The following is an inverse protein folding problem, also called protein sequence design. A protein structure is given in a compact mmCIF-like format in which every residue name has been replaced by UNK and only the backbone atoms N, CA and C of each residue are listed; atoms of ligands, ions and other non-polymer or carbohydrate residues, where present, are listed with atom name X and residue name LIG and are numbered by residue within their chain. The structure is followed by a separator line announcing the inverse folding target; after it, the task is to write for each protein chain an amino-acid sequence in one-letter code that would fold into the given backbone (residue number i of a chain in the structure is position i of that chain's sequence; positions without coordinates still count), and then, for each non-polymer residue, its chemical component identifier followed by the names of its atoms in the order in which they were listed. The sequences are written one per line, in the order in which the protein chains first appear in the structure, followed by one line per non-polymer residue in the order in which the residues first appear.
data_IF_168712772491
#
_entry.id   IF_168712772491
#
_cell.length_a   1.000
_cell.length_b   1.000
_cell.length_c   1.000
_cell.angle_alpha   90.00
_cell.angle_beta   90.00
_cell.angle_gamma   90.00
#
_symmetry.space_group_name_H-M   'P 1'
#
loop_
_entity.id
_entity.type
_entity.pdbx_description
1 polymer ?
#
# COMPACT_ATOMS: atom_id res chain seq x y z
N UNK A 1 -20.64 -1.44 -82.49
CA UNK A 1 -20.07 -1.57 -81.49
C UNK A 1 -19.63 -0.91 -80.06
N UNK A 2 -20.28 -1.01 -78.92
CA UNK A 2 -20.44 -0.21 -78.03
C UNK A 2 -19.69 -1.13 -77.36
N UNK A 3 -18.54 -0.35 -76.33
CA UNK A 3 -17.42 -0.65 -75.52
C UNK A 3 -18.42 -0.47 -74.26
N UNK A 4 -18.69 -1.20 -73.03
CA UNK A 4 -19.17 -1.52 -72.12
C UNK A 4 -18.11 -1.05 -70.89
N UNK A 5 -18.53 0.20 -70.22
CA UNK A 5 -17.33 0.75 -68.85
C UNK A 5 -17.37 -0.24 -67.83
N UNK A 6 -16.67 -1.31 -67.46
CA UNK A 6 -16.66 -1.74 -66.37
C UNK A 6 -16.95 -0.83 -65.00
N UNK A 7 -17.41 -0.40 -64.28
CA UNK A 7 -17.16 0.61 -63.51
C UNK A 7 -17.32 -0.09 -62.10
N UNK A 8 -15.96 0.66 -61.19
CA UNK A 8 -14.89 0.30 -59.85
C UNK A 8 -15.69 0.17 -59.14
N UNK A 9 -15.90 -0.84 -58.15
CA UNK A 9 -16.23 -1.27 -56.91
C UNK A 9 -15.53 -1.21 -55.61
N UNK A 10 -14.51 -0.42 -55.69
CA UNK A 10 -13.34 -0.07 -54.57
C UNK A 10 -13.32 1.03 -54.10
N UNK A 11 -14.27 1.40 -53.73
CA UNK A 11 -14.69 3.03 -52.93
C UNK A 11 -14.73 2.39 -51.40
N UNK A 12 -15.34 1.63 -51.40
CA UNK A 12 -16.32 1.06 -49.53
C UNK A 12 -15.38 0.26 -48.64
N UNK A 13 -14.29 -0.47 -49.18
CA UNK A 13 -13.73 -1.09 -48.16
C UNK A 13 -12.46 -0.07 -47.75
N UNK A 14 -12.06 1.02 -48.05
CA UNK A 14 -11.20 2.07 -47.36
C UNK A 14 -11.18 2.32 -46.27
N UNK A 15 -13.11 2.93 -46.37
CA UNK A 15 -13.71 3.93 -45.06
C UNK A 15 -13.88 2.79 -44.23
N UNK A 16 -13.98 2.27 -44.18
CA UNK A 16 -14.61 0.79 -43.21
C UNK A 16 -13.06 0.32 -42.25
N UNK A 17 -12.20 0.17 -43.23
CA UNK A 17 -10.80 -0.23 -42.10
C UNK A 17 -10.57 0.92 -41.68
N UNK A 18 -10.32 1.92 -42.43
CA UNK A 18 -10.05 3.09 -41.39
C UNK A 18 -10.57 3.39 -40.39
N UNK A 19 -11.83 3.42 -40.16
CA UNK A 19 -12.98 3.57 -39.14
C UNK A 19 -12.93 2.29 -37.74
N UNK A 20 -12.21 1.04 -38.55
CA UNK A 20 -11.65 0.29 -37.65
C UNK A 20 -11.08 0.46 -36.69
N UNK A 21 -9.59 0.88 -37.32
CA UNK A 21 -8.21 1.18 -37.13
C UNK A 21 -8.55 2.40 -35.94
N UNK A 22 -9.23 3.28 -36.40
CA UNK A 22 -9.53 4.25 -35.33
C UNK A 22 -10.10 3.77 -33.85
N UNK A 23 -11.23 2.96 -33.90
CA UNK A 23 -12.08 2.33 -33.09
C UNK A 23 -11.14 1.55 -32.01
N UNK A 24 -9.77 0.64 -32.64
CA UNK A 24 -9.05 0.12 -31.98
C UNK A 24 -8.18 0.70 -30.94
N UNK A 25 -7.98 2.19 -31.86
CA UNK A 25 -6.75 3.21 -31.04
C UNK A 25 -7.38 3.91 -30.11
N UNK A 26 -9.11 4.10 -30.20
CA UNK A 26 -9.25 5.03 -28.94
C UNK A 26 -9.73 3.43 -27.57
N UNK A 27 -9.70 2.45 -27.82
CA UNK A 27 -10.01 1.63 -26.75
C UNK A 27 -8.36 1.22 -25.84
N UNK A 28 -7.55 1.74 -26.79
CA UNK A 28 -6.32 1.89 -25.88
C UNK A 28 -6.19 3.12 -25.41
N UNK A 29 -6.78 3.45 -24.67
CA UNK A 29 -6.94 4.39 -22.83
C UNK A 29 -5.19 3.99 -22.44
N UNK A 30 -4.19 4.66 -22.79
CA UNK A 30 -3.00 4.69 -21.72
C UNK A 30 -3.74 5.54 -20.75
N UNK A 31 -3.75 4.96 -19.54
CA UNK A 31 -3.98 5.52 -18.06
C UNK A 31 -2.86 6.83 -18.42
N UNK A 32 -3.28 8.16 -18.11
CA UNK A 32 -2.87 8.55 -17.90
C UNK A 32 -1.91 8.52 -16.93
N UNK A 33 -0.25 8.23 -16.98
CA UNK A 33 1.06 8.46 -16.49
C UNK A 33 0.55 9.60 -15.44
N UNK A 34 0.18 9.34 -14.21
CA UNK A 34 -0.17 10.60 -13.44
C UNK A 34 1.42 10.91 -13.26
N UNK A 35 1.56 11.91 -13.95
CA UNK A 35 2.93 12.85 -13.31
C UNK A 35 2.92 12.65 -11.84
N UNK A 36 4.27 12.15 -11.40
CA UNK A 36 3.75 11.65 -9.83
C UNK A 36 3.90 13.53 -9.48
N UNK A 37 3.08 14.13 -9.10
CA UNK A 37 3.29 15.23 -8.34
C UNK A 37 4.68 14.82 -7.16
N UNK A 38 5.93 15.39 -6.79
CA UNK A 38 6.23 14.16 -5.79
C UNK A 38 5.91 14.78 -4.73
N UNK A 39 5.24 14.58 -4.45
CA UNK A 39 4.39 14.92 -2.97
C UNK A 39 3.96 13.55 -2.30
N UNK A 40 4.18 12.89 -1.39
CA UNK A 40 3.13 12.28 -0.86
C UNK A 40 1.57 12.15 -0.54
N UNK A 41 0.52 12.08 -1.09
CA UNK A 41 -0.76 12.05 -1.38
C UNK A 41 -1.58 10.91 0.00
N UNK A 42 -1.17 9.74 0.05
CA UNK A 42 -2.02 8.63 0.39
C UNK A 42 -0.76 7.76 1.08
N UNK A 43 -0.90 7.98 2.60
CA UNK A 43 -0.08 7.35 3.73
C UNK A 43 -1.25 6.69 4.55
N UNK A 44 -0.76 4.97 4.38
CA UNK A 44 -1.71 3.94 5.20
C UNK A 44 -0.62 3.35 6.31
N UNK A 45 -1.56 3.96 7.79
CA UNK A 45 -0.16 3.43 8.59
C UNK A 45 -1.38 1.98 9.40
N UNK A 46 -0.37 1.17 9.79
CA UNK A 46 -0.82 0.31 10.20
C UNK A 46 -0.67 -0.43 11.73
N UNK A 47 -1.43 -0.38 12.60
CA UNK A 47 -1.10 -0.73 13.98
C UNK A 47 -1.07 -1.94 13.99
N UNK A 48 0.14 -2.66 14.57
CA UNK A 48 0.45 -3.82 14.72
C UNK A 48 -0.78 -4.61 15.33
N UNK A 49 -0.76 -6.23 15.02
CA UNK A 49 -1.23 -6.49 16.02
C UNK A 49 -3.14 -6.51 16.23
N UNK A 50 -4.02 -6.36 17.15
CA UNK A 50 -5.61 -6.14 17.49
C UNK A 50 -6.16 -7.13 17.78
N UNK A 51 -7.83 -7.37 18.53
CA UNK A 51 -8.28 -7.61 18.79
C UNK A 51 -7.82 -9.46 19.75
N UNK A 52 -7.83 -10.28 18.87
CA UNK A 52 -7.64 -11.31 19.57
C UNK A 52 -5.52 -11.69 19.77
N UNK A 53 -5.29 -10.67 18.85
CA UNK A 53 -3.52 -10.56 18.87
C UNK A 53 -2.89 -9.69 19.81
N UNK A 54 -2.50 -10.02 21.07
CA UNK A 54 -2.22 -8.39 21.43
C UNK A 54 -0.56 -8.10 21.79
N UNK A 55 0.04 -9.10 20.59
CA UNK A 55 1.20 -9.14 20.71
C UNK A 55 1.98 -9.39 22.09
N UNK A 56 2.99 -8.80 22.39
CA UNK A 56 3.93 -8.52 23.08
C UNK A 56 3.24 -8.26 24.65
N UNK A 57 3.04 -9.18 25.62
CA UNK A 57 1.74 -8.54 26.53
C UNK A 57 2.94 -7.36 28.04
N UNK A 58 3.80 -7.10 27.24
CA UNK A 58 4.64 -6.04 27.93
C UNK A 58 5.32 -7.05 29.29
N UNK A 59 6.61 -6.32 29.80
CA UNK A 59 6.98 -6.73 31.38
C UNK A 59 7.50 -6.00 32.09
N UNK A 60 6.86 -6.02 33.93
CA UNK A 60 7.52 -4.74 34.44
C UNK A 60 6.17 -3.91 34.80
N UNK A 61 7.30 -2.76 34.70
CA UNK A 61 6.87 -1.52 34.86
C UNK A 61 5.32 -0.89 33.99
N UNK A 62 5.27 -1.32 32.68
CA UNK A 62 4.46 -1.20 32.01
C UNK A 62 3.84 -1.87 31.13
N UNK A 63 3.00 -2.34 32.21
CA UNK A 63 1.88 -3.92 31.50
C UNK A 63 0.73 -3.54 30.47
N UNK A 64 1.25 -2.44 29.20
CA UNK A 64 0.50 -2.40 28.36
C UNK A 64 0.97 -3.13 27.44
N UNK A 65 -0.20 -4.04 26.60
CA UNK A 65 0.07 -4.60 25.67
C UNK A 65 0.46 -4.21 23.92
N UNK A 66 1.52 -4.95 23.13
CA UNK A 66 1.87 -4.32 21.97
C UNK A 66 0.98 -4.02 21.30
N UNK A 67 -0.40 -4.27 21.33
CA UNK A 67 -1.50 -3.45 20.33
C UNK A 67 -2.12 -2.40 20.58
N UNK A 68 -1.93 -2.44 22.29
CA UNK A 68 -2.45 -0.68 22.82
C UNK A 68 -1.76 -0.10 22.36
N UNK A 69 -0.36 -0.36 22.43
CA UNK A 69 0.58 1.01 22.34
C UNK A 69 0.92 1.15 20.63
N UNK A 70 0.61 0.29 20.04
CA UNK A 70 1.03 0.58 18.73
C UNK A 70 0.14 1.20 17.58
N UNK A 71 -1.36 0.87 18.64
CA UNK A 71 -2.40 1.99 18.21
C UNK A 71 -2.28 3.22 18.42
N UNK A 72 -2.44 3.59 19.91
CA UNK A 72 -1.96 4.84 20.66
C UNK A 72 -0.70 6.18 19.39
N UNK A 73 0.55 5.18 19.17
CA UNK A 73 1.36 5.26 18.57
C UNK A 73 0.86 5.86 17.18
N UNK A 74 0.69 5.01 16.00
CA UNK A 74 -0.49 5.27 15.23
C UNK A 74 -1.46 6.35 15.36
N UNK A 75 -2.31 6.37 16.12
CA UNK A 75 -3.16 7.85 16.34
C UNK A 75 -2.49 8.87 16.78
N UNK A 76 -1.35 8.85 17.42
CA UNK A 76 -0.69 10.17 17.01
C UNK A 76 0.50 10.58 16.33
N UNK A 77 0.64 9.39 15.34
CA UNK A 77 1.42 9.92 13.91
C UNK A 77 0.31 10.59 13.06
N UNK A 78 -0.92 9.95 12.92
CA UNK A 78 -1.90 10.34 12.07
C UNK A 78 -2.31 11.91 12.39
N UNK A 79 -2.55 12.45 13.51
CA UNK A 79 -2.50 13.09 14.22
C UNK A 79 -1.63 14.34 13.04
N UNK A 80 -0.25 14.18 13.59
CA UNK A 80 0.60 14.44 13.09
C UNK A 80 1.21 15.14 11.98
N UNK A 81 0.47 13.54 11.00
CA UNK A 81 0.47 13.79 9.98
C UNK A 81 -0.42 15.18 8.94
N UNK A 82 -1.51 14.53 9.64
CA UNK A 82 -2.84 15.47 9.34
C UNK A 82 -2.56 17.49 9.51
N UNK A 83 -2.19 17.59 10.92
CA UNK A 83 -1.40 18.87 11.08
C UNK A 83 -0.60 18.93 10.21
N UNK A 84 0.06 18.61 9.72
CA UNK A 84 1.45 19.41 9.31
C UNK A 84 1.06 19.28 7.88
N UNK A 85 0.70 18.33 7.55
CA UNK A 85 0.64 17.67 5.78
C UNK A 85 -0.73 17.52 5.33
N UNK A 86 -1.52 18.84 5.06
CA UNK A 86 -2.89 18.85 4.99
C UNK A 86 -3.39 18.21 4.00
N UNK A 87 -2.66 17.93 2.86
CA UNK A 87 -3.05 18.17 1.83
C UNK A 87 -2.99 16.17 1.67
N UNK A 88 -2.13 15.63 2.94
CA UNK A 88 -2.01 14.49 2.54
C UNK A 88 -2.95 13.12 3.82
N UNK A 89 -3.64 12.78 2.76
CA UNK A 89 -4.60 11.57 3.30
C UNK A 89 -3.99 10.34 3.87
N UNK A 90 -4.55 10.14 5.31
CA UNK A 90 -3.94 9.18 6.45
C UNK A 90 -4.97 8.08 6.63
N UNK A 91 -4.85 7.20 6.49
CA UNK A 91 -5.22 5.87 6.31
C UNK A 91 -4.79 5.16 7.42
N UNK A 92 -6.00 4.64 8.59
CA UNK A 92 -5.38 3.44 9.21
C UNK A 92 -6.06 2.12 8.92
N UNK A 93 -5.11 0.76 8.92
CA UNK A 93 -5.52 -0.45 8.52
C UNK A 93 -6.65 -0.82 9.70
N UNK A 94 -6.94 -0.49 11.16
CA UNK A 94 -7.80 -0.41 12.06
C UNK A 94 -7.73 0.86 12.58
N UNK A 95 -8.92 1.20 13.17
CA UNK A 95 -8.99 2.14 13.63
C UNK A 95 -9.93 1.94 15.38
N UNK A 96 -9.85 0.84 15.51
CA UNK A 96 -10.53 0.01 16.93
C UNK A 96 -9.64 -1.18 16.87
N UNK A 97 -9.60 -1.63 18.46
CA UNK A 97 -9.33 -2.84 18.80
C UNK A 97 -9.63 -4.41 17.97
N UNK A 98 -9.75 -4.49 17.00
CA UNK A 98 -10.14 -5.21 15.72
C UNK A 98 -8.86 -6.28 15.42
N UNK A 99 -9.16 -7.30 15.19
CA UNK A 99 -7.74 -8.01 14.34
C UNK A 99 -7.72 -7.91 12.67
N UNK A 100 -7.08 -8.07 12.16
CA UNK A 100 -6.82 -8.13 11.02
C UNK A 100 -5.25 -8.35 10.73
N UNK A 101 -6.02 -9.73 9.30
CA UNK A 101 -5.12 -10.91 8.82
C UNK A 101 -4.04 -9.85 8.22
N UNK A 102 -2.87 -10.80 8.09
CA UNK A 102 -1.65 -9.70 7.66
C UNK A 102 -1.84 -9.61 6.18
N UNK A 103 -2.58 -10.54 5.28
CA UNK A 103 -2.30 -9.84 4.31
C UNK A 103 -3.68 -9.08 3.60
N UNK A 104 -4.72 -8.91 4.68
CA UNK A 104 -5.44 -7.59 4.76
C UNK A 104 -4.61 -6.25 4.81
N UNK A 105 -3.92 -6.17 5.79
CA UNK A 105 -3.03 -4.96 5.73
C UNK A 105 -3.11 -4.25 4.59
N UNK A 106 -1.88 -4.91 3.57
CA UNK A 106 -1.48 -5.11 2.43
C UNK A 106 -2.37 -4.56 1.48
N UNK A 107 -3.66 -5.58 1.17
CA UNK A 107 -4.78 -5.46 0.69
C UNK A 107 -5.51 -3.72 1.05
N UNK A 108 -5.38 -3.26 1.68
CA UNK A 108 -6.18 -1.95 2.61
C UNK A 108 -5.06 -0.73 1.56
N UNK A 109 -3.76 -1.12 2.14
CA UNK A 109 -2.59 -0.28 1.31
C UNK A 109 -2.87 0.15 0.09
N UNK A 110 -2.77 -1.23 -0.67
CA UNK A 110 -3.09 -1.34 -2.34
C UNK A 110 -4.41 -0.42 -2.70
N UNK A 111 -5.41 -1.36 -2.15
CA UNK A 111 -6.93 -0.71 -2.75
C UNK A 111 -7.01 1.04 -2.67
N UNK A 112 -6.08 1.74 -1.02
CA UNK A 112 -6.14 2.93 -1.18
C UNK A 112 -5.15 3.48 -2.20
N UNK A 113 -4.33 2.89 -3.31
CA UNK A 113 -2.91 3.66 -3.83
C UNK A 113 -2.16 4.09 -3.10
N UNK A 114 -1.74 3.71 -1.53
CA UNK A 114 -1.02 3.90 -1.05
C UNK A 114 0.40 4.46 -1.70
N UNK A 115 1.38 5.65 -1.47
CA UNK A 115 2.16 5.81 -1.72
C UNK A 115 3.29 5.36 -0.34
N UNK A 116 2.62 5.93 0.81
CA UNK A 116 3.57 4.97 2.07
C UNK A 116 2.89 4.26 2.52
N UNK A 117 3.41 3.13 2.87
CA UNK A 117 2.77 1.97 4.33
C UNK A 117 3.66 2.21 5.22
N UNK A 118 3.19 2.21 6.58
CA UNK A 118 4.14 2.77 7.42
C UNK A 118 3.27 1.08 8.34
N UNK A 119 4.13 0.55 9.14
CA UNK A 119 3.65 -0.30 10.04
C UNK A 119 4.46 -0.29 11.63
N UNK A 120 3.67 -0.16 12.43
CA UNK A 120 4.18 0.43 13.78
C UNK A 120 4.19 -0.74 14.62
N UNK A 121 5.26 -1.28 15.27
CA UNK A 121 5.36 -2.30 16.50
C UNK A 121 6.36 -2.18 17.43
N UNK A 122 6.07 -2.59 18.87
CA UNK A 122 6.82 -2.74 19.51
C UNK A 122 7.87 -3.95 19.51
N UNK A 123 9.02 -4.12 19.23
CA UNK A 123 10.33 -4.97 19.45
C UNK A 123 10.92 -5.03 20.67
N UNK A 124 10.74 -6.87 20.70
CA UNK A 124 11.57 -6.81 21.98
C UNK A 124 12.67 -7.34 22.00
N UNK A 125 13.49 -7.44 22.94
CA UNK A 125 14.83 -7.89 22.54
C UNK A 125 15.62 -8.27 24.08
N UNK A 126 16.08 -9.33 24.47
CA UNK A 126 16.65 -10.07 25.18
C UNK A 126 17.45 -9.18 26.22
N UNK A 127 18.32 -8.43 25.52
CA UNK A 127 18.91 -7.34 26.43
C UNK A 127 17.90 -6.12 26.88
N UNK A 128 18.21 -6.56 28.14
CA UNK A 128 17.45 -5.29 29.21
C UNK A 128 17.58 -3.85 28.81
N UNK A 129 18.76 -3.54 28.60
CA UNK A 129 19.04 -2.65 28.66
C UNK A 129 19.20 -1.81 26.71
N UNK A 130 18.54 -2.42 26.13
CA UNK A 130 18.52 -1.89 24.96
C UNK A 130 17.00 -1.29 24.84
N UNK A 131 17.30 0.24 24.26
CA UNK A 131 16.27 0.92 24.20
C UNK A 131 16.44 2.04 22.63
N UNK A 132 15.37 2.36 22.64
CA UNK A 132 15.40 3.50 21.34
C UNK A 132 14.32 2.64 20.12
N UNK A 133 14.11 3.65 19.07
CA UNK A 133 13.29 3.32 17.96
C UNK A 133 14.50 2.78 16.63
N UNK A 134 14.13 1.95 16.14
CA UNK A 134 14.32 1.53 14.79
C UNK A 134 13.35 1.59 13.63
N UNK A 135 13.83 2.22 12.42
CA UNK A 135 13.24 2.23 11.59
C UNK A 135 13.74 1.08 10.43
N UNK A 136 13.30 0.44 9.59
CA UNK A 136 13.00 -0.69 7.89
C UNK A 136 12.48 -0.01 7.14
N UNK A 137 13.26 0.43 6.16
CA UNK A 137 13.09 0.68 4.88
C UNK A 137 12.79 -0.25 3.81
N UNK A 138 11.61 -1.24 3.39
CA UNK A 138 11.98 -1.90 1.99
C UNK A 138 12.88 -1.49 0.97
N UNK A 139 14.36 -2.35 1.01
CA UNK A 139 15.01 -1.72 -0.40
C UNK A 139 15.30 -2.61 -1.16
N UNK A 140 15.96 -1.50 -2.09
CA UNK A 140 15.71 -2.58 -3.35
C UNK A 140 17.23 -3.46 -3.47
N UNK A 141 17.68 -3.96 -2.30
CA UNK A 141 19.42 -4.72 -2.43
C UNK A 141 18.70 -6.19 -1.04
N UNK A 142 19.30 -7.22 -2.03
CA UNK A 142 19.53 -8.21 -1.64
C UNK A 142 19.52 -8.52 0.21
N UNK A 143 19.72 -7.86 0.18
CA UNK A 143 20.74 -8.00 1.99
C UNK A 143 19.89 -7.30 3.31
N UNK A 144 18.48 -7.06 3.07
CA UNK A 144 18.15 -7.06 4.82
C UNK A 144 17.72 -8.22 5.66
N UNK A 145 18.67 -8.72 5.97
CA UNK A 145 18.46 -9.97 7.18
C UNK A 145 17.71 -9.67 8.15
N UNK A 146 18.01 -8.68 8.14
CA UNK A 146 16.80 -7.91 9.59
C UNK A 146 15.45 -7.66 9.12
N UNK A 147 15.02 -7.44 8.35
CA UNK A 147 13.70 -7.50 7.94
C UNK A 147 13.16 -8.62 7.74
N UNK A 148 13.92 -9.55 7.25
CA UNK A 148 13.64 -10.86 7.49
C UNK A 148 13.31 -11.47 8.60
N UNK A 149 14.02 -11.62 9.45
CA UNK A 149 14.23 -11.50 11.19
C UNK A 149 13.26 -10.89 11.72
N UNK A 150 12.78 -9.63 11.45
CA UNK A 150 11.67 -8.75 12.50
C UNK A 150 10.39 -9.49 11.66
N UNK A 151 9.94 -9.90 10.22
CA UNK A 151 8.89 -10.73 9.46
C UNK A 151 8.67 -11.90 10.13
N UNK A 152 9.62 -13.08 10.48
CA UNK A 152 9.43 -14.02 11.03
C UNK A 152 9.22 -13.83 12.85
N UNK A 153 9.47 -12.80 13.56
CA UNK A 153 9.08 -12.93 14.75
C UNK A 153 7.78 -12.74 14.85
N UNK A 154 7.64 -11.65 13.80
CA UNK A 154 6.25 -10.93 13.78
C UNK A 154 5.10 -12.00 13.66
N UNK A 155 5.47 -13.28 12.51
CA UNK A 155 4.89 -14.34 12.24
C UNK A 155 4.48 -15.74 13.21
N UNK A 156 5.85 -15.57 14.09
CA UNK A 156 6.09 -16.44 15.18
C UNK A 156 5.10 -16.16 16.13
N UNK A 157 4.93 -15.14 16.48
CA UNK A 157 3.96 -14.66 17.67
C UNK A 157 2.59 -14.86 17.38
N UNK A 158 2.28 -16.13 15.82
CA UNK A 158 0.93 -15.99 15.62
C UNK A 158 0.90 -18.00 15.80
N UNK A 159 1.60 -18.98 16.13
CA UNK A 159 1.74 -20.01 16.63
C UNK A 159 1.25 -20.25 18.23
#
# INVERSE_FOLDING_TARGET
MRLGMVGSSFKGIKIAGLAVLFTVLAAFNPRPFRAANAGVNIIVIDPGHGGKDPGNLGTGRYRKREKDVSFDVSALVKKYIEENLPDTKVILTRDDDRFIELYQRTVIANRANADVFISIHCNANDNKSAYGTESFGLGMGERDQRLNKTAQLENAARL
#
